data_IF_709000478023
#
_entry.id   IF_709000478023
#
_cell.length_a   1.000
_cell.length_b   1.000
_cell.length_c   1.000
_cell.angle_alpha   90.00
_cell.angle_beta   90.00
_cell.angle_gamma   90.00
#
_symmetry.space_group_name_H-M   'P 1'
#
loop_
_entity.id
_entity.type
_entity.pdbx_description
1 polymer ?
#
# COMPACT_ATOMS: atom_id res chain seq x y z
N UNK A 1 32.75 23.83 -26.28
CA UNK A 1 32.19 22.78 -24.83
C UNK A 1 30.51 23.21 -24.47
N UNK A 2 30.18 21.96 -25.17
CA UNK A 2 28.23 22.03 -24.86
C UNK A 2 28.26 22.36 -23.31
N UNK A 3 27.61 23.00 -22.67
CA UNK A 3 27.19 23.32 -21.79
C UNK A 3 26.19 22.39 -21.51
N UNK A 4 26.44 21.59 -20.46
CA UNK A 4 25.01 20.40 -19.97
C UNK A 4 24.44 21.07 -19.39
N UNK A 5 23.34 22.09 -19.13
CA UNK A 5 22.43 22.41 -18.91
C UNK A 5 21.49 21.10 -17.95
N UNK A 6 21.95 21.94 -16.26
CA UNK A 6 20.83 20.80 -15.58
C UNK A 6 19.67 20.99 -16.44
N UNK A 7 18.75 19.49 -16.12
CA UNK A 7 17.64 19.41 -16.47
C UNK A 7 17.08 20.01 -15.61
N UNK A 8 15.88 21.26 -15.28
CA UNK A 8 15.63 21.91 -14.28
C UNK A 8 14.49 20.81 -13.69
N UNK A 9 15.28 19.98 -12.82
CA UNK A 9 14.27 18.94 -11.80
C UNK A 9 12.58 19.99 -11.14
N UNK A 10 12.06 20.06 -12.02
CA UNK A 10 10.78 20.48 -12.08
C UNK A 10 10.10 19.11 -11.43
N UNK A 11 9.43 18.95 -10.04
CA UNK A 11 9.02 17.82 -9.70
C UNK A 11 7.41 17.90 -10.31
N UNK A 12 7.44 16.90 -10.95
CA UNK A 12 5.82 16.15 -11.07
C UNK A 12 4.99 16.15 -10.31
N UNK A 13 3.69 16.00 -10.84
CA UNK A 13 2.62 15.72 -9.59
C UNK A 13 2.18 14.48 -9.77
N UNK A 14 2.08 14.03 -8.54
CA UNK A 14 0.75 12.55 -8.57
C UNK A 14 -0.03 13.24 -7.47
N UNK A 15 -1.13 11.98 -7.31
CA UNK A 15 -2.25 12.73 -6.40
C UNK A 15 -2.30 11.26 -5.00
N UNK A 16 -3.46 11.78 -4.18
CA UNK A 16 -3.10 11.09 -3.01
C UNK A 16 -5.17 11.17 -2.58
N UNK A 17 -5.52 10.03 -2.57
CA UNK A 17 -6.84 9.87 -1.62
C UNK A 17 -7.10 8.91 -0.97
N UNK A 18 -7.17 9.31 0.45
CA UNK A 18 -7.57 7.83 1.35
C UNK A 18 -8.85 7.66 1.32
N UNK A 19 -9.47 6.00 1.69
CA UNK A 19 -10.80 5.65 2.40
C UNK A 19 -10.38 4.64 3.25
N UNK A 20 -11.15 5.18 4.08
CA UNK A 20 -11.31 4.94 5.66
C UNK A 20 -12.74 4.13 6.29
N UNK A 21 -12.23 3.02 6.59
CA UNK A 21 -13.94 2.07 7.01
C UNK A 21 -12.61 1.39 8.39
N UNK A 22 -14.23 1.06 9.23
CA UNK A 22 -14.41 -0.06 9.91
C UNK A 22 -13.97 -1.02 10.01
N UNK A 23 -12.97 -1.97 10.83
CA UNK A 23 -12.79 -3.03 10.29
C UNK A 23 -13.86 -3.81 10.71
N UNK A 24 -14.23 -5.05 9.72
CA UNK A 24 -15.10 -6.04 10.04
C UNK A 24 -16.64 -5.46 9.65
N UNK A 25 -16.79 -4.47 9.62
CA UNK A 25 -18.25 -4.06 9.43
C UNK A 25 -18.23 -3.49 7.55
N UNK A 26 -16.95 -2.75 7.22
CA UNK A 26 -16.70 -1.84 6.52
C UNK A 26 -17.46 -0.53 6.38
N UNK A 27 -18.21 -0.37 7.23
CA UNK A 27 -18.96 0.89 7.84
C UNK A 27 -17.78 2.30 7.33
N UNK A 28 -17.87 3.17 6.36
CA UNK A 28 -17.16 4.44 6.46
C UNK A 28 -16.87 5.10 7.76
N UNK A 29 -15.85 5.74 7.72
CA UNK A 29 -15.57 6.76 9.00
C UNK A 29 -15.36 7.81 8.43
N UNK A 30 -16.38 8.88 9.16
CA UNK A 30 -16.48 10.40 8.64
C UNK A 30 -15.36 11.06 9.92
N UNK A 31 -14.78 12.04 9.10
CA UNK A 31 -13.70 12.59 10.67
C UNK A 31 -12.97 12.17 11.04
N UNK A 32 -12.14 11.40 10.22
CA UNK A 32 -10.96 10.57 10.32
C UNK A 32 -9.55 11.77 10.01
N UNK A 33 -8.60 11.87 10.12
CA UNK A 33 -7.87 12.27 10.45
C UNK A 33 -6.35 12.05 9.97
N UNK A 34 -6.78 12.07 8.44
CA UNK A 34 -5.53 11.59 7.24
C UNK A 34 -4.08 12.44 7.31
N UNK A 35 -2.82 12.22 7.92
CA UNK A 35 -2.53 13.30 8.18
C UNK A 35 -0.70 12.45 6.89
N UNK A 36 0.14 13.34 5.55
CA UNK A 36 1.26 12.76 5.17
C UNK A 36 2.07 13.73 5.36
N UNK A 37 3.21 13.30 5.62
CA UNK A 37 4.35 13.42 6.20
C UNK A 37 5.70 13.38 5.12
N UNK A 38 6.90 13.21 4.83
CA UNK A 38 8.24 13.33 4.91
C UNK A 38 8.56 11.98 5.52
N UNK A 39 9.17 10.72 4.26
CA UNK A 39 9.89 9.18 4.62
C UNK A 39 10.57 9.51 5.75
N UNK A 40 11.64 11.00 5.39
CA UNK A 40 12.63 10.79 6.34
C UNK A 40 12.40 11.34 7.39
N UNK A 41 11.48 12.32 7.83
CA UNK A 41 10.89 13.12 8.90
C UNK A 41 9.41 13.16 8.90
N UNK A 42 9.11 12.63 9.91
CA UNK A 42 7.32 12.36 10.21
C UNK A 42 7.09 13.44 10.65
N UNK A 43 8.06 14.55 11.35
CA UNK A 43 7.60 15.35 11.79
C UNK A 43 7.33 17.03 10.44
N UNK A 44 7.60 16.48 9.66
CA UNK A 44 7.57 17.79 8.23
C UNK A 44 6.12 16.68 7.19
N UNK A 45 5.00 17.71 8.25
CA UNK A 45 4.14 17.72 7.86
C UNK A 45 3.44 18.30 6.72
N UNK A 46 2.96 17.50 5.55
CA UNK A 46 3.06 18.14 4.27
C UNK A 46 1.93 18.28 3.85
N UNK A 47 0.79 17.66 4.04
CA UNK A 47 -0.98 17.37 4.16
C UNK A 47 -1.39 17.37 5.47
N UNK A 48 -3.01 17.56 5.88
CA UNK A 48 -3.51 17.38 6.45
C UNK A 48 -4.83 17.19 6.37
N UNK A 49 -5.61 15.88 6.06
CA UNK A 49 -7.18 15.94 5.36
C UNK A 49 -8.20 14.92 6.49
N UNK A 50 -9.55 15.31 6.28
CA UNK A 50 -10.29 14.84 7.16
C UNK A 50 -11.27 14.14 6.10
N UNK A 51 -11.81 12.82 6.53
CA UNK A 51 -12.55 12.18 5.70
C UNK A 51 -14.13 12.71 5.42
N UNK A 52 -14.88 12.57 4.59
CA UNK A 52 -16.34 13.17 4.75
C UNK A 52 -17.40 11.88 4.92
N UNK A 53 -18.64 12.20 5.00
CA UNK A 53 -19.35 11.10 5.36
C UNK A 53 -19.86 9.52 4.65
N UNK A 54 -18.98 9.64 3.38
CA UNK A 54 -18.17 8.05 2.68
C UNK A 54 -17.22 7.46 3.32
N UNK A 55 -16.62 8.52 4.20
CA UNK A 55 -15.06 7.76 4.68
C UNK A 55 -13.73 7.87 3.54
N UNK A 56 -14.03 9.24 3.06
CA UNK A 56 -12.67 9.10 2.14
C UNK A 56 -12.61 10.92 2.05
N UNK A 57 -11.19 10.76 1.82
CA UNK A 57 -10.43 12.13 1.75
C UNK A 57 -10.71 12.84 0.65
N UNK A 58 -10.83 14.22 0.70
CA UNK A 58 -10.10 14.67 -1.04
C UNK A 58 -9.18 14.29 -1.19
N UNK A 59 -9.04 14.41 -2.53
CA UNK A 59 -7.95 14.56 -3.53
C UNK A 59 -6.52 15.42 -3.66
N UNK A 60 -6.01 14.94 -2.88
CA UNK A 60 -4.09 15.98 -2.55
C UNK A 60 -3.55 15.77 -3.78
N UNK A 61 -2.46 17.05 -4.15
CA UNK A 61 -1.55 16.89 -5.21
C UNK A 61 -0.02 16.74 -4.14
N UNK A 62 0.70 15.54 -4.88
CA UNK A 62 2.03 15.26 -3.80
C UNK A 62 3.10 15.88 -5.28
N UNK A 63 4.46 15.98 -4.85
CA UNK A 63 4.96 16.48 -5.36
C UNK A 63 5.92 14.45 -6.07
N UNK A 64 5.95 14.83 -7.03
CA UNK A 64 6.79 13.75 -7.91
C UNK A 64 7.79 13.87 -8.20
N UNK A 65 9.00 12.64 -8.60
CA UNK A 65 9.88 12.70 -9.60
C UNK A 65 9.32 12.93 -11.02
N UNK A 66 10.33 13.27 -12.32
CA UNK A 66 9.36 13.56 -13.59
C UNK A 66 8.86 12.06 -14.02
N UNK A 67 7.56 12.00 -14.76
CA UNK A 67 7.11 11.18 -15.33
C UNK A 67 7.59 10.00 -16.54
N UNK A 68 9.07 10.71 -16.90
CA UNK A 68 9.98 10.19 -17.83
C UNK A 68 11.14 9.02 -16.58
N UNK A 69 11.23 8.81 -15.28
CA UNK A 69 11.92 7.89 -14.87
C UNK A 69 11.07 7.10 -14.64
N UNK A 70 9.75 6.98 -14.95
CA UNK A 70 8.60 5.52 -14.89
C UNK A 70 8.61 5.38 -16.66
N UNK A 71 8.92 5.60 -17.56
CA UNK A 71 8.99 5.71 -18.88
C UNK A 71 10.15 4.29 -19.37
N UNK A 72 10.66 4.13 -18.42
CA UNK A 72 12.17 3.88 -19.27
C UNK A 72 12.41 2.78 -17.90
N UNK A 73 13.22 1.60 -17.95
CA UNK A 73 14.03 0.74 -16.63
C UNK A 73 15.11 1.77 -17.08
N UNK A 74 14.93 2.83 -15.94
CA UNK A 74 16.42 3.31 -15.96
C UNK A 74 16.78 3.29 -14.07
N UNK A 75 17.97 3.48 -13.57
CA UNK A 75 18.40 3.62 -12.11
C UNK A 75 17.50 4.60 -11.18
N UNK A 76 16.76 5.24 -11.93
CA UNK A 76 16.42 6.64 -11.26
C UNK A 76 14.97 6.17 -10.89
N UNK A 77 14.49 6.54 -9.35
CA UNK A 77 13.40 6.48 -8.37
C UNK A 77 12.21 6.86 -9.41
N UNK A 78 10.97 5.86 -9.87
CA UNK A 78 10.14 6.39 -10.52
C UNK A 78 9.01 7.40 -9.45
N UNK A 79 9.57 7.30 -8.59
CA UNK A 79 7.99 7.80 -7.57
C UNK A 79 8.75 8.10 -6.54
N UNK A 80 7.94 9.25 -5.35
CA UNK A 80 7.76 9.40 -4.73
C UNK A 80 7.50 8.95 -3.19
N UNK A 81 7.97 9.18 -2.10
CA UNK A 81 7.59 8.17 -0.91
C UNK A 81 7.46 9.08 0.36
N UNK A 82 6.03 8.86 0.91
CA UNK A 82 5.79 9.44 1.76
C UNK A 82 4.87 8.78 3.13
N UNK A 83 4.76 9.44 4.34
CA UNK A 83 4.58 8.55 5.47
C UNK A 83 2.74 8.71 5.67
N UNK A 84 2.18 8.16 5.47
CA UNK A 84 0.07 8.45 5.86
C UNK A 84 0.06 7.84 7.56
N UNK A 85 -0.26 8.76 8.29
CA UNK A 85 -0.97 8.58 9.46
C UNK A 85 -2.45 8.74 9.83
N UNK A 86 -3.02 7.50 10.24
CA UNK A 86 -4.91 7.73 9.92
C UNK A 86 -5.35 7.61 11.58
N UNK A 87 -5.92 8.72 12.20
CA UNK A 87 -6.34 8.94 13.22
C UNK A 87 -7.96 9.28 13.09
N UNK A 88 -9.11 8.26 14.37
CA UNK A 88 -10.15 8.08 14.31
C UNK A 88 -10.69 7.99 15.70
N UNK A 89 -11.45 9.18 16.26
CA UNK A 89 -12.10 8.66 17.88
C UNK A 89 -12.78 7.47 17.68
N UNK A 90 -12.08 6.70 18.93
CA UNK A 90 -12.78 5.07 18.95
C UNK A 90 -12.23 4.20 18.71
N UNK A 91 -11.00 4.27 17.35
CA UNK A 91 -10.30 3.50 16.76
C UNK A 91 -8.92 3.55 16.90
N UNK A 92 -8.11 2.02 17.15
CA UNK A 92 -7.06 2.17 17.11
C UNK A 92 -6.01 3.31 15.81
N UNK A 93 -5.24 3.76 15.64
CA UNK A 93 -4.55 4.20 14.75
C UNK A 93 -4.07 3.61 13.74
N UNK A 94 -3.38 3.81 12.94
CA UNK A 94 -3.12 3.03 11.93
C UNK A 94 -1.71 4.27 10.90
N UNK A 95 -0.72 3.45 10.81
CA UNK A 95 0.33 4.17 10.34
C UNK A 95 0.89 3.21 8.62
N UNK A 96 1.13 4.09 8.00
CA UNK A 96 1.54 3.76 6.60
C UNK A 96 3.35 4.21 6.21
N UNK A 97 4.06 3.68 6.05
CA UNK A 97 5.10 4.28 6.19
C UNK A 97 5.71 3.63 4.51
N UNK A 98 5.81 4.60 3.63
CA UNK A 98 6.46 3.89 2.39
C UNK A 98 5.27 4.24 1.00
N UNK A 99 3.97 5.04 1.58
CA UNK A 99 3.17 4.96 0.39
C UNK A 99 4.08 6.08 -0.71
N UNK A 100 4.02 4.82 -2.03
CA UNK A 100 4.41 5.21 -3.13
C UNK A 100 3.81 5.95 -3.91
N UNK A 101 4.01 7.30 -4.43
CA UNK A 101 3.07 8.23 -5.38
C UNK A 101 3.89 8.13 -6.91
N UNK A 102 2.86 8.23 -7.72
CA UNK A 102 3.77 8.17 -9.29
C UNK A 102 3.33 9.46 -9.89
N UNK A 103 3.76 10.06 -10.33
CA UNK A 103 3.49 11.19 -11.72
C UNK A 103 2.09 11.01 -12.21
N UNK A 104 1.69 11.56 -12.07
CA UNK A 104 0.04 11.77 -12.83
C UNK A 104 -1.14 10.75 -12.42
N UNK A 105 -0.96 10.04 -11.93
CA UNK A 105 -1.70 8.93 -11.28
C UNK A 105 -2.20 9.36 -9.71
N UNK A 106 -3.63 8.31 -9.41
CA UNK A 106 -3.74 8.52 -8.26
C UNK A 106 -3.68 7.54 -7.44
N UNK A 107 -2.80 7.59 -6.52
CA UNK A 107 -2.76 6.91 -5.07
C UNK A 107 -3.71 6.39 -4.60
N UNK A 108 -4.78 5.16 -4.33
CA UNK A 108 -5.84 5.17 -3.17
C UNK A 108 -5.33 4.29 -2.44
N UNK A 109 -5.49 5.45 -0.93
CA UNK A 109 -5.06 4.11 0.40
C UNK A 109 -6.21 3.94 0.95
N UNK A 110 -6.61 2.72 0.85
CA UNK A 110 -7.36 1.85 1.27
C UNK A 110 -7.27 1.67 3.22
N UNK A 111 -8.01 2.09 4.04
CA UNK A 111 -7.46 2.06 5.37
C UNK A 111 -8.94 1.10 6.17
N UNK A 112 -8.36 0.20 7.10
CA UNK A 112 -9.50 -0.30 7.67
C UNK A 112 -9.28 -0.42 9.21
N UNK A 113 -9.22 0.72 9.92
CA UNK A 113 -9.23 0.85 11.70
C UNK A 113 -10.08 -0.19 12.08
N UNK A 114 -9.00 -0.70 13.00
CA UNK A 114 -9.82 -1.88 14.26
C UNK A 114 -10.56 -0.84 15.44
N UNK A 115 -11.66 -0.83 15.42
CA UNK A 115 -12.42 -0.47 16.44
C UNK A 115 -11.72 -0.49 18.06
N UNK A 116 -11.30 0.31 19.42
CA UNK A 116 -10.77 0.21 20.26
C UNK A 116 -11.77 -0.97 21.37
N UNK A 117 -13.10 -0.63 21.20
CA UNK A 117 -13.75 -1.90 21.71
C UNK A 117 -13.43 -3.57 21.94
N UNK A 118 -12.80 -3.73 20.39
CA UNK A 118 -11.99 -4.94 20.00
C UNK A 118 -10.93 -4.94 20.25
N UNK A 119 -10.12 -3.67 20.61
CA UNK A 119 -8.51 -3.82 21.07
C UNK A 119 -8.02 -4.51 22.20
N UNK A 120 -6.90 -5.29 22.02
CA UNK A 120 -5.94 -5.68 23.44
C UNK A 120 -5.43 -3.83 23.93
N UNK A 121 -5.12 -3.36 24.74
CA UNK A 121 -4.53 -2.05 25.17
C UNK A 121 -3.05 -2.33 24.44
N UNK A 122 -2.50 -0.64 23.81
CA UNK A 122 -1.53 -0.40 23.28
C UNK A 122 -0.52 -1.15 21.96
N UNK A 123 -1.69 -1.69 21.26
CA UNK A 123 -1.55 -1.61 19.61
C UNK A 123 -1.69 -0.26 18.73
N UNK A 124 -0.51 -0.30 17.92
CA UNK A 124 -0.44 0.48 16.80
C UNK A 124 0.00 -0.04 15.41
N UNK A 125 -0.89 -0.20 14.49
CA UNK A 125 -0.39 -0.94 13.37
C UNK A 125 0.38 0.15 12.34
N UNK A 126 1.71 -0.25 12.49
CA UNK A 126 2.72 0.08 11.79
C UNK A 126 2.68 -0.84 10.32
N UNK A 127 2.39 -0.45 8.64
CA UNK A 127 2.43 -0.90 7.75
C UNK A 127 3.96 -0.69 7.16
N UNK A 128 4.76 -1.33 6.61
CA UNK A 128 6.12 -0.58 6.01
C UNK A 128 5.87 -1.03 4.89
N UNK A 129 5.94 -0.42 3.63
CA UNK A 129 5.95 -0.51 1.94
C UNK A 129 7.10 -0.35 1.51
N UNK A 130 7.93 -1.57 1.68
CA UNK A 130 9.35 -1.40 0.68
C UNK A 130 9.01 -1.23 -0.76
N UNK A 131 10.53 -0.80 -1.39
CA UNK A 131 10.68 -0.25 -2.80
C UNK A 131 9.87 -1.44 -3.24
N UNK A 132 9.53 -1.02 -4.04
CA UNK A 132 8.79 -2.21 -5.25
C UNK A 132 10.12 -3.06 -6.12
N UNK A 133 9.56 -3.99 -6.63
CA UNK A 133 10.58 -5.47 -7.47
C UNK A 133 11.42 -4.25 -8.68
N UNK A 134 10.79 -3.57 -9.47
CA UNK A 134 11.15 -2.75 -10.35
C UNK A 134 12.50 -1.93 -10.22
N UNK A 135 12.80 -1.81 -9.08
CA UNK A 135 13.68 -0.63 -8.38
C UNK A 135 14.06 -1.13 -7.59
N UNK A 136 13.96 -1.62 -6.28
CA UNK A 136 14.28 -2.23 -4.69
C UNK A 136 15.38 -3.49 -5.49
N UNK A 137 16.57 -3.84 -4.85
CA UNK A 137 17.35 -4.99 -5.02
C UNK A 137 16.45 -6.30 -4.00
N UNK A 138 15.89 -6.95 -4.72
CA UNK A 138 14.98 -8.52 -4.09
C UNK A 138 16.20 -9.34 -4.41
N UNK A 139 16.71 -10.67 -3.44
CA UNK A 139 17.14 -11.75 -4.09
C UNK A 139 16.32 -12.34 -4.96
N UNK A 140 17.36 -13.14 -6.16
CA UNK A 140 16.78 -13.65 -6.61
C UNK A 140 15.76 -14.80 -6.73
N UNK A 141 14.79 -14.86 -7.81
CA UNK A 141 13.88 -16.04 -7.66
C UNK A 141 13.93 -17.01 -7.93
N UNK A 142 13.71 -18.02 -6.58
CA UNK A 142 14.47 -19.02 -6.44
C UNK A 142 14.07 -19.61 -8.01
N UNK A 143 14.70 -20.72 -9.13
CA UNK A 143 14.44 -21.60 -10.12
C UNK A 143 13.80 -22.34 -9.68
N UNK A 144 12.34 -22.42 -10.45
CA UNK A 144 11.49 -23.65 -10.47
C UNK A 144 11.80 -24.83 -11.27
N UNK A 145 11.47 -25.74 -10.57
CA UNK A 145 12.15 -26.89 -11.82
C UNK A 145 11.26 -26.15 -13.13
N UNK A 146 11.68 -26.84 -14.52
CA UNK A 146 11.49 -26.71 -15.83
C UNK A 146 10.32 -27.83 -15.87
N UNK A 147 10.23 -28.90 -15.17
CA UNK A 147 9.40 -30.07 -15.28
C UNK A 147 8.75 -30.20 -14.02
N UNK A 148 7.62 -29.56 -13.68
CA UNK A 148 6.58 -29.97 -12.59
C UNK A 148 6.30 -31.39 -12.76
N UNK A 149 6.26 -32.10 -11.84
CA UNK A 149 5.67 -33.27 -11.51
C UNK A 149 4.55 -33.27 -11.98
N UNK A 150 3.96 -34.15 -12.82
CA UNK A 150 1.89 -33.86 -13.21
C UNK A 150 1.46 -35.40 -12.90
N UNK A 151 2.17 -36.22 -12.02
CA UNK A 151 1.96 -37.43 -11.36
C UNK A 151 0.91 -37.23 -10.04
N UNK A 152 -0.19 -36.31 -10.50
CA UNK A 152 -1.38 -36.07 -9.22
C UNK A 152 -2.34 -37.44 -9.44
N UNK A 153 -2.52 -38.08 -8.03
CA UNK A 153 -3.46 -38.94 -7.94
C UNK A 153 -5.08 -38.21 -7.53
N UNK A 154 -5.27 -38.10 -8.54
CA UNK A 154 -7.06 -37.46 -8.18
C UNK A 154 -7.31 -36.09 -9.33
N UNK A 155 -8.63 -36.16 -9.55
CA UNK A 155 -9.38 -35.46 -10.44
C UNK A 155 -9.94 -33.98 -9.20
N UNK A 156 -8.98 -33.45 -8.94
CA UNK A 156 -9.17 -31.98 -8.19
C UNK A 156 -9.88 -30.93 -9.16
N UNK A 157 -11.19 -31.19 -10.12
CA UNK A 157 -12.13 -30.18 -10.67
C UNK A 157 -12.76 -30.13 -9.42
N UNK A 158 -13.24 -28.59 -8.83
CA UNK A 158 -14.76 -28.26 -8.87
C UNK A 158 -15.68 -28.38 -9.53
N UNK A 159 -16.40 -29.45 -9.45
CA UNK A 159 -18.13 -29.67 -10.15
C UNK A 159 -18.42 -27.91 -10.24
N UNK A 160 -18.17 -27.03 -9.77
CA UNK A 160 -18.73 -25.49 -10.74
C UNK A 160 -17.83 -24.77 -9.94
N UNK A 161 -17.29 -23.66 -10.71
CA UNK A 161 -16.52 -22.47 -10.11
C UNK A 161 -16.90 -21.90 -9.32
N UNK A 162 -15.91 -21.57 -8.11
CA UNK A 162 -16.29 -21.14 -6.52
C UNK A 162 -15.45 -20.06 -6.75
N UNK A 163 -15.77 -19.08 -6.20
CA UNK A 163 -15.25 -17.71 -6.05
C UNK A 163 -14.87 -17.68 -4.71
N UNK A 164 -13.84 -17.71 -4.28
CA UNK A 164 -13.48 -17.58 -2.94
C UNK A 164 -14.05 -16.08 -2.32
N UNK A 165 -14.29 -16.34 -0.98
CA UNK A 165 -14.40 -14.84 -0.13
C UNK A 165 -12.80 -14.00 0.20
N UNK A 166 -12.14 -14.78 0.40
CA UNK A 166 -11.00 -14.05 0.83
C UNK A 166 -9.25 -15.12 0.18
N UNK A 167 -7.94 -14.31 0.24
CA UNK A 167 -7.26 -14.93 -0.05
C UNK A 167 -6.04 -14.64 0.88
N UNK A 168 -5.71 -15.94 1.90
CA UNK A 168 -5.07 -15.30 2.80
C UNK A 168 -3.63 -14.80 2.06
N UNK A 169 -3.08 -14.06 2.56
CA UNK A 169 -1.51 -13.78 2.50
C UNK A 169 -0.99 -13.79 4.17
N UNK A 170 0.22 -14.73 4.09
CA UNK A 170 0.83 -15.18 5.11
C UNK A 170 2.11 -14.36 4.79
N UNK A 171 2.09 -13.36 6.04
CA UNK A 171 3.18 -12.35 6.92
C UNK A 171 4.64 -12.71 6.86
N UNK A 172 5.09 -13.73 6.37
CA UNK A 172 6.54 -14.46 6.72
C UNK A 172 6.26 -15.83 5.65
N UNK A 173 7.89 -16.41 5.94
CA UNK A 173 8.23 -17.38 5.25
C UNK A 173 6.77 -18.57 5.83
N UNK A 174 6.53 -19.64 4.58
CA UNK A 174 4.98 -20.94 4.70
C UNK A 174 5.23 -21.30 5.99
N UNK A 175 6.23 -21.78 6.37
CA UNK A 175 6.91 -22.33 7.69
C UNK A 175 6.63 -21.40 8.92
N UNK A 176 6.76 -20.41 8.86
CA UNK A 176 6.40 -19.52 10.01
C UNK A 176 5.30 -19.27 10.65
N UNK A 177 4.94 -19.80 11.71
CA UNK A 177 3.62 -20.21 11.97
C UNK A 177 3.58 -19.03 12.97
N UNK A 178 4.43 -17.94 13.72
CA UNK A 178 4.17 -17.12 14.32
C UNK A 178 3.56 -15.83 13.49
N UNK A 179 3.83 -15.41 11.88
CA UNK A 179 3.74 -14.79 11.36
C UNK A 179 2.39 -14.58 11.01
N UNK A 180 2.02 -12.80 10.74
CA UNK A 180 0.30 -12.78 10.49
C UNK A 180 -0.35 -13.36 9.29
N UNK A 181 -1.57 -13.79 9.92
CA UNK A 181 -1.97 -13.85 8.65
C UNK A 181 -3.18 -12.51 7.91
N UNK A 182 -3.09 -12.39 6.73
CA UNK A 182 -4.09 -11.17 6.14
C UNK A 182 -4.99 -11.91 5.49
N UNK A 183 -6.28 -11.48 5.62
CA UNK A 183 -7.03 -11.75 4.90
C UNK A 183 -7.96 -10.67 3.84
N UNK A 184 -7.40 -10.62 2.84
CA UNK A 184 -7.83 -9.95 1.47
C UNK A 184 -9.19 -10.52 1.24
N UNK A 185 -10.24 -9.38 0.66
CA UNK A 185 -11.31 -10.02 -0.43
C UNK A 185 -10.77 -10.31 -1.29
N UNK A 186 -11.40 -11.70 -1.90
CA UNK A 186 -11.01 -11.88 -3.42
C UNK A 186 -11.08 -10.95 -4.47
N UNK A 187 -12.03 -10.14 -3.92
CA UNK A 187 -12.42 -9.01 -5.36
C UNK A 187 -11.41 -7.69 -4.78
N UNK A 188 -10.47 -7.45 -4.29
CA UNK A 188 -9.94 -6.54 -3.86
C UNK A 188 -8.16 -7.16 -3.88
N UNK A 189 -8.03 -8.43 -4.37
CA UNK A 189 -6.46 -9.07 -4.63
C UNK A 189 -5.87 -8.48 -6.18
N UNK A 190 -6.86 -8.33 -7.14
CA UNK A 190 -6.86 -8.64 -8.60
C UNK A 190 -6.84 -7.57 -9.14
#
# INVERSE_FOLDING_TARGET
MTSLQAAQDTPDTGYFRANVTAQGSARPISGAKVTISDINNPENIIEELTTNEDGQTETVTLQTPPLEYSMVPESSQPYSVYNVQIEADGYEPQEISGAEILSGQTALQNAELLPLELTEPDTEELFVIPPHTLYGEYPPKIPEDEVKDVTQTGEIVLSRVVIPEFVIVHDGPPNDSSAKNYYVRYKDYT
#
